data_IF_805993566706
#
_entry.id   IF_805993566706
#
_cell.length_a   1.000
_cell.length_b   1.000
_cell.length_c   1.000
_cell.angle_alpha   90.00
_cell.angle_beta   90.00
_cell.angle_gamma   90.00
#
_symmetry.space_group_name_H-M   'P 1'
#
loop_
_entity.id
_entity.type
_entity.pdbx_description
1 polymer ?
#
# COMPACT_ATOMS: atom_id res chain seq x y z
N UNK A 1 -0.37 -35.83 -8.24
CA UNK A 1 0.95 -35.24 -7.61
C UNK A 1 0.60 -35.08 -6.15
N UNK A 2 1.76 -35.42 -4.74
CA UNK A 2 1.43 -35.31 -3.96
C UNK A 2 0.98 -33.74 -3.00
N UNK A 3 -0.32 -33.76 -2.83
CA UNK A 3 -0.61 -32.63 -2.06
C UNK A 3 0.00 -32.17 -0.84
N UNK A 4 1.07 -31.30 -1.22
CA UNK A 4 2.03 -30.65 -0.61
C UNK A 4 1.28 -28.99 -0.24
N UNK A 5 1.55 -28.67 1.00
CA UNK A 5 1.51 -27.61 1.84
C UNK A 5 2.14 -26.78 1.16
N UNK A 6 0.85 -25.45 0.66
CA UNK A 6 1.15 -24.17 0.09
C UNK A 6 2.16 -23.18 1.54
N UNK A 7 3.09 -22.40 0.59
CA UNK A 7 3.83 -21.71 1.24
C UNK A 7 4.98 -22.23 1.99
N UNK A 8 5.42 -23.82 1.57
CA UNK A 8 6.56 -24.45 1.93
C UNK A 8 7.56 -23.57 0.57
N UNK A 9 7.03 -23.36 -0.68
CA UNK A 9 8.34 -23.21 -1.39
C UNK A 9 7.32 -21.41 -1.99
N UNK A 10 8.35 -20.79 -2.99
CA UNK A 10 7.84 -20.01 -3.44
C UNK A 10 6.18 -20.14 -4.03
N UNK A 11 5.39 -18.97 -3.54
CA UNK A 11 4.02 -19.05 -3.84
C UNK A 11 4.22 -18.86 -5.31
N UNK A 12 3.33 -18.98 -6.50
CA UNK A 12 2.64 -18.79 -8.13
C UNK A 12 1.93 -17.50 -7.91
N UNK A 13 2.39 -16.37 -8.32
CA UNK A 13 1.77 -15.50 -9.15
C UNK A 13 1.07 -14.64 -10.08
N UNK A 14 -0.11 -15.14 -10.11
CA UNK A 14 -0.74 -14.45 -11.30
C UNK A 14 -1.19 -13.48 -11.43
N UNK A 15 -0.75 -13.13 -12.62
CA UNK A 15 -0.82 -11.18 -12.96
C UNK A 15 -2.54 -11.05 -12.83
N UNK A 16 -2.80 -9.66 -12.32
CA UNK A 16 -4.63 -9.12 -12.41
C UNK A 16 -4.49 -9.36 -13.76
N UNK A 17 -5.82 -10.07 -14.68
CA UNK A 17 -6.35 -9.82 -15.22
C UNK A 17 -7.32 -8.59 -15.94
N UNK A 18 -7.03 -7.26 -15.66
CA UNK A 18 -7.86 -5.92 -14.92
C UNK A 18 -8.40 -5.40 -16.40
N UNK A 19 -8.02 -6.24 -17.35
CA UNK A 19 -7.98 -5.30 -18.65
C UNK A 19 -9.38 -6.05 -19.12
N UNK A 20 -9.86 -7.08 -18.91
CA UNK A 20 -10.72 -7.99 -18.95
C UNK A 20 -12.28 -7.36 -18.29
N UNK A 21 -13.21 -6.79 -19.12
CA UNK A 21 -14.49 -6.88 -18.23
C UNK A 21 -15.27 -7.77 -17.40
N UNK A 22 -14.48 -9.03 -17.56
CA UNK A 22 -15.51 -9.91 -16.37
C UNK A 22 -14.32 -9.70 -15.15
N UNK A 23 -13.54 -8.98 -15.06
CA UNK A 23 -12.73 -9.02 -13.70
C UNK A 23 -13.34 -7.70 -12.94
N UNK A 24 -14.35 -7.25 -13.64
CA UNK A 24 -15.49 -6.10 -12.86
C UNK A 24 -16.81 -6.74 -12.83
N UNK A 25 -16.88 -7.87 -13.09
CA UNK A 25 -18.19 -8.63 -13.02
C UNK A 25 -18.36 -8.32 -11.12
N UNK A 26 -19.45 -8.09 -10.71
CA UNK A 26 -19.66 -8.06 -9.54
C UNK A 26 -20.09 -9.61 -8.67
N UNK A 27 -21.09 -10.10 -9.49
CA UNK A 27 -21.48 -11.34 -9.24
C UNK A 27 -20.77 -12.35 -9.09
N UNK A 28 -19.53 -12.56 -9.88
CA UNK A 28 -18.35 -13.08 -9.71
C UNK A 28 -17.40 -13.13 -8.80
N UNK A 29 -17.27 -11.93 -8.43
CA UNK A 29 -16.46 -10.81 -7.47
C UNK A 29 -16.97 -11.63 -6.09
N UNK A 30 -18.11 -11.53 -5.78
CA UNK A 30 -18.89 -11.99 -4.52
C UNK A 30 -18.76 -13.77 -4.07
N UNK A 31 -19.08 -14.20 -5.57
CA UNK A 31 -19.00 -15.60 -5.50
C UNK A 31 -17.37 -15.73 -5.09
N UNK A 32 -16.31 -15.27 -5.72
CA UNK A 32 -14.91 -15.43 -5.54
C UNK A 32 -14.29 -15.30 -3.86
N UNK A 33 -15.47 -13.92 -3.46
CA UNK A 33 -15.07 -13.09 -2.07
C UNK A 33 -15.92 -14.71 -0.95
N UNK A 34 -16.82 -15.31 -1.08
CA UNK A 34 -17.36 -15.84 -0.37
C UNK A 34 -16.32 -17.04 -0.48
N UNK A 35 -15.99 -17.50 -1.57
CA UNK A 35 -15.30 -18.75 -1.43
C UNK A 35 -13.88 -18.82 -0.71
N UNK A 36 -13.30 -17.44 -0.51
CA UNK A 36 -12.18 -17.67 -0.36
C UNK A 36 -11.95 -17.38 1.40
N UNK A 37 -13.15 -16.36 1.88
CA UNK A 37 -13.90 -16.32 3.12
C UNK A 37 -14.13 -17.38 3.92
N UNK A 38 -14.89 -18.00 3.10
CA UNK A 38 -15.07 -19.64 4.01
C UNK A 38 -13.98 -20.53 4.23
N UNK A 39 -12.93 -20.95 3.18
CA UNK A 39 -11.51 -21.33 3.12
C UNK A 39 -11.07 -20.66 4.59
N UNK A 40 -10.77 -19.17 4.49
CA UNK A 40 -9.93 -18.54 5.49
C UNK A 40 -10.44 -18.60 6.55
N UNK A 41 -12.00 -18.74 6.98
CA UNK A 41 -12.74 -19.12 8.52
C UNK A 41 -12.20 -20.59 8.44
N UNK A 42 -12.32 -21.84 7.66
CA UNK A 42 -12.29 -23.06 7.79
C UNK A 42 -10.84 -22.92 8.84
N UNK A 43 -9.77 -22.30 8.37
CA UNK A 43 -8.40 -22.44 8.88
C UNK A 43 -7.88 -21.52 9.86
N UNK A 44 -8.48 -20.26 9.65
CA UNK A 44 -8.42 -19.08 11.04
C UNK A 44 -6.52 -18.57 10.73
N UNK A 45 -6.08 -19.45 10.25
CA UNK A 45 -4.31 -19.38 10.85
C UNK A 45 -3.64 -17.77 10.42
N UNK A 46 -4.65 -16.97 9.64
CA UNK A 46 -3.81 -15.54 9.36
C UNK A 46 -4.24 -14.52 10.35
N UNK A 47 -5.34 -15.24 11.35
CA UNK A 47 -5.90 -14.05 12.55
C UNK A 47 -4.83 -12.96 13.30
N UNK A 48 -3.20 -13.62 13.10
CA UNK A 48 -2.84 -12.46 13.92
C UNK A 48 -1.77 -11.83 13.21
N UNK A 49 -1.88 -11.23 11.68
CA UNK A 49 -1.48 -10.97 10.80
C UNK A 49 -1.85 -9.19 10.57
N UNK A 50 -2.83 -9.12 10.72
CA UNK A 50 -3.59 -7.94 10.22
C UNK A 50 -5.36 -8.00 10.93
N UNK A 51 -5.57 -6.89 10.41
CA UNK A 51 -7.36 -6.44 11.01
C UNK A 51 -8.20 -7.23 10.29
N UNK A 52 -7.71 -7.50 8.67
CA UNK A 52 -9.16 -8.00 7.93
C UNK A 52 -9.63 -9.67 8.00
N UNK A 53 -8.68 -10.67 8.94
CA UNK A 53 -9.05 -11.90 9.01
C UNK A 53 -9.67 -11.56 10.88
N UNK A 54 -9.36 -10.87 11.85
CA UNK A 54 -10.09 -10.73 12.85
C UNK A 54 -12.01 -10.38 12.68
N UNK A 55 -11.51 -9.11 11.56
CA UNK A 55 -12.74 -8.95 11.22
C UNK A 55 -13.84 -9.76 10.45
N UNK A 56 -13.30 -10.87 9.48
CA UNK A 56 -13.90 -11.67 8.77
C UNK A 56 -14.68 -12.65 10.07
N UNK A 57 -13.83 -13.08 10.52
CA UNK A 57 -14.11 -14.04 11.97
C UNK A 57 -14.78 -13.68 13.07
N UNK A 58 -15.15 -12.30 13.30
CA UNK A 58 -15.97 -11.69 14.19
C UNK A 58 -17.59 -11.90 13.18
N UNK A 59 -17.37 -11.37 12.23
CA UNK A 59 -18.35 -11.59 11.26
C UNK A 59 -19.18 -12.37 10.43
N UNK A 60 -18.37 -13.54 11.09
CA UNK A 60 -18.95 -15.05 10.89
C UNK A 60 -19.17 -15.67 12.16
N UNK A 61 -18.64 -15.61 13.17
CA UNK A 61 -19.23 -15.82 14.56
C UNK A 61 -20.27 -14.73 15.11
N UNK A 62 -20.63 -13.64 14.52
CA UNK A 62 -21.67 -13.25 14.82
C UNK A 62 -22.75 -13.18 14.17
N UNK A 63 -22.46 -14.01 13.33
CA UNK A 63 -23.99 -14.28 12.31
C UNK A 63 -24.97 -15.43 12.52
N UNK A 64 -25.93 -15.19 11.92
CA UNK A 64 -27.30 -16.13 12.29
C UNK A 64 -26.83 -17.80 12.07
N UNK A 65 -25.96 -18.21 11.17
CA UNK A 65 -25.50 -19.77 10.78
C UNK A 65 -24.21 -19.47 11.60
N UNK A 66 -23.35 -18.62 11.79
CA UNK A 66 -22.09 -19.14 12.15
C UNK A 66 -20.91 -19.61 10.69
N UNK A 67 -21.44 -19.28 9.74
CA UNK A 67 -21.21 -19.47 8.71
C UNK A 67 -20.80 -18.33 7.69
N UNK A 68 -20.43 -17.93 6.36
CA UNK A 68 -20.09 -17.60 5.63
C UNK A 68 -21.14 -16.83 4.98
N UNK A 69 -22.21 -17.98 4.69
CA UNK A 69 -23.40 -17.33 4.05
C UNK A 69 -24.86 -16.57 4.64
N UNK A 70 -24.30 -16.60 6.42
CA UNK A 70 -24.87 -15.64 7.49
C UNK A 70 -24.27 -14.42 7.42
N UNK A 71 -23.52 -14.40 7.00
CA UNK A 71 -22.63 -12.90 6.60
C UNK A 71 -23.27 -12.04 5.20
N UNK A 72 -24.28 -10.56 5.71
CA UNK A 72 -24.27 -9.76 4.92
C UNK A 72 -23.20 -9.44 3.45
N UNK A 73 -23.62 -9.38 2.32
CA UNK A 73 -22.67 -9.12 1.33
C UNK A 73 -22.20 -8.15 1.49
N UNK A 74 -22.83 -6.61 1.76
CA UNK A 74 -22.07 -5.47 2.16
C UNK A 74 -21.18 -5.41 3.33
N UNK A 75 -21.43 -6.20 4.15
CA UNK A 75 -19.93 -6.46 5.40
C UNK A 75 -18.43 -6.65 4.94
N UNK A 76 -18.83 -7.93 3.28
CA UNK A 76 -17.50 -7.87 3.32
C UNK A 76 -16.66 -7.21 2.93
N UNK A 77 -17.24 -5.85 2.11
CA UNK A 77 -16.67 -5.10 2.02
C UNK A 77 -15.59 -4.40 3.61
N UNK A 78 -15.68 -4.12 4.75
CA UNK A 78 -15.31 -4.15 5.73
C UNK A 78 -14.16 -4.85 6.02
N UNK A 79 -14.26 -6.02 5.39
CA UNK A 79 -12.93 -6.98 5.47
C UNK A 79 -12.08 -6.63 4.18
N UNK A 80 -12.64 -6.10 2.95
CA UNK A 80 -11.96 -5.35 1.87
C UNK A 80 -10.86 -4.23 2.42
N UNK A 81 -11.44 -3.12 2.89
CA UNK A 81 -11.11 -2.01 3.49
C UNK A 81 -10.02 -1.93 4.03
N UNK A 82 -9.89 -3.30 4.90
CA UNK A 82 -8.48 -3.31 6.03
C UNK A 82 -8.05 -3.80 5.30
N UNK A 83 -7.60 -4.63 4.02
CA UNK A 83 -6.49 -4.89 3.70
C UNK A 83 -5.37 -3.96 2.87
N UNK A 84 -4.40 -4.13 3.52
CA UNK A 84 -3.31 -3.18 2.97
C UNK A 84 -2.26 -3.97 1.68
N UNK A 85 -2.31 -5.21 1.77
CA UNK A 85 -1.75 -5.56 0.17
C UNK A 85 -0.24 -6.17 0.57
N UNK A 86 0.12 -6.14 1.48
CA UNK A 86 1.13 -6.78 1.84
C UNK A 86 2.14 -8.28 2.05
N UNK A 87 0.86 -8.61 1.67
CA UNK A 87 1.41 -10.11 1.15
C UNK A 87 1.38 -11.21 2.53
N UNK A 88 1.84 -10.29 3.24
CA UNK A 88 2.21 -11.96 4.40
C UNK A 88 1.37 -13.22 4.46
N UNK A 89 -0.09 -12.74 4.67
CA UNK A 89 -0.97 -13.88 4.41
C UNK A 89 -0.32 -14.99 3.28
N UNK A 90 -0.22 -14.28 2.11
CA UNK A 90 -0.20 -14.99 0.74
C UNK A 90 1.53 -16.07 0.84
N UNK A 91 2.36 -14.82 1.29
CA UNK A 91 3.51 -15.46 1.15
C UNK A 91 4.05 -16.43 2.28
N UNK A 92 3.65 -16.47 3.63
CA UNK A 92 4.07 -16.86 4.73
C UNK A 92 3.52 -17.75 5.29
N UNK A 93 1.69 -17.63 4.84
CA UNK A 93 1.12 -18.14 6.47
C UNK A 93 -0.41 -19.40 5.49
N UNK A 94 -0.77 -18.91 4.60
CA UNK A 94 -1.66 -19.62 3.95
C UNK A 94 -1.33 -20.99 3.22
N UNK A 95 -1.60 -21.91 3.69
CA UNK A 95 -1.26 -23.56 3.27
C UNK A 95 -2.07 -23.59 1.86
N UNK A 96 -2.74 -22.68 1.18
CA UNK A 96 -3.49 -22.88 0.07
C UNK A 96 -3.52 -21.95 -0.88
N UNK A 97 -2.37 -21.68 -1.50
CA UNK A 97 -1.75 -20.31 -2.20
C UNK A 97 -1.05 -21.13 -3.63
N UNK A 98 -1.16 -20.92 -4.47
CA UNK A 98 -1.47 -21.67 -5.70
C UNK A 98 0.26 -22.26 -5.89
N UNK A 99 0.47 -23.48 -5.77
CA UNK A 99 -0.47 -24.07 -7.38
C UNK A 99 -1.48 -24.96 -6.23
N UNK A 100 -1.49 -24.81 -5.04
CA UNK A 100 -2.67 -25.88 -4.39
C UNK A 100 -3.97 -25.77 -5.03
N UNK A 101 -4.77 -26.57 -4.93
CA UNK A 101 -6.00 -26.64 -5.78
C UNK A 101 -7.17 -25.60 -5.15
N UNK A 102 -6.98 -25.04 -4.26
CA UNK A 102 -7.64 -24.05 -3.74
C UNK A 102 -7.54 -22.47 -4.22
N UNK A 103 -6.31 -22.58 -4.87
CA UNK A 103 -5.49 -21.35 -5.48
C UNK A 103 -5.85 -19.94 -4.85
N UNK A 104 -5.72 -20.16 -3.24
CA UNK A 104 -5.73 -18.80 -3.06
C UNK A 104 -5.14 -17.70 -2.86
N UNK A 105 -5.42 -16.29 -3.48
CA UNK A 105 -4.79 -15.66 -3.36
C UNK A 105 -5.18 -14.11 -2.85
N UNK A 106 -5.22 -14.24 -1.23
CA UNK A 106 -6.15 -13.02 -0.73
C UNK A 106 -6.20 -11.84 -1.47
N UNK A 107 -4.45 -11.27 -1.51
CA UNK A 107 -4.27 -10.04 -1.38
C UNK A 107 -4.57 -9.58 -3.12
N UNK A 108 -4.10 -10.35 -3.85
CA UNK A 108 -4.85 -10.45 -5.19
C UNK A 108 -6.43 -9.70 -5.11
N UNK A 109 -7.39 -11.04 -4.61
CA UNK A 109 -8.84 -10.95 -4.57
C UNK A 109 -9.19 -9.54 -3.82
N UNK A 110 -8.42 -8.81 -2.76
CA UNK A 110 -8.93 -7.91 -2.27
C UNK A 110 -8.31 -6.75 -3.16
N UNK A 111 -7.43 -6.95 -4.02
CA UNK A 111 -7.11 -5.31 -4.92
C UNK A 111 -8.16 -5.75 -6.24
N UNK A 112 -8.75 -7.07 -6.46
CA UNK A 112 -9.84 -6.86 -7.58
C UNK A 112 -11.02 -6.45 -6.78
N UNK A 113 -11.36 -6.24 -5.64
CA UNK A 113 -12.54 -6.03 -5.32
C UNK A 113 -12.40 -4.48 -5.33
N UNK A 114 -11.32 -4.05 -4.48
CA UNK A 114 -10.94 -2.30 -4.46
C UNK A 114 -11.34 -1.55 -5.86
N UNK A 115 -10.95 -2.40 -6.98
CA UNK A 115 -10.58 -1.95 -8.53
C UNK A 115 -12.41 -1.96 -8.92
N UNK A 116 -12.80 -2.80 -8.42
CA UNK A 116 -14.30 -2.99 -9.18
C UNK A 116 -15.09 -1.31 -7.91
N UNK A 117 -14.71 -1.98 -6.48
CA UNK A 117 -15.33 -0.60 -5.87
C UNK A 117 -14.50 1.07 -6.32
N UNK A 118 -13.71 0.85 -7.00
CA UNK A 118 -13.21 2.18 -7.42
C UNK A 118 -14.21 2.33 -8.41
N UNK A 119 -13.63 1.08 -9.52
CA UNK A 119 -14.75 1.80 -10.49
C UNK A 119 -16.10 2.13 -10.77
N UNK A 120 -16.70 1.39 -9.58
CA UNK A 120 -18.24 1.98 -8.99
C UNK A 120 -18.35 3.64 -8.37
N UNK A 121 -17.06 4.12 -8.55
CA UNK A 121 -17.48 5.35 -7.60
C UNK A 121 -17.36 5.07 -6.49
N UNK A 122 -17.06 4.47 -5.53
CA UNK A 122 -17.66 4.41 -4.25
C UNK A 122 -16.35 4.18 -3.45
N UNK A 123 -15.12 4.55 -3.66
CA UNK A 123 -14.06 5.07 -2.67
C UNK A 123 -14.21 6.56 -2.17
N UNK A 124 -14.00 7.22 -1.25
CA UNK A 124 -14.34 8.20 -0.42
C UNK A 124 -13.03 9.49 -0.98
N UNK A 125 -14.00 10.54 -1.02
CA UNK A 125 -12.94 11.50 -1.68
C UNK A 125 -11.64 11.69 -0.98
N UNK A 126 -11.80 11.61 0.31
CA UNK A 126 -10.66 11.48 1.35
C UNK A 126 -9.62 10.65 0.48
N UNK A 127 -9.76 9.30 0.81
CA UNK A 127 -8.75 8.34 0.24
C UNK A 127 -8.31 8.97 -1.08
N UNK A 128 -9.28 9.83 -2.33
CA UNK A 128 -8.14 9.92 -3.20
C UNK A 128 -7.29 10.81 -3.39
N UNK A 129 -7.86 11.80 -2.28
CA UNK A 129 -7.26 13.29 -1.39
C UNK A 129 -5.85 12.64 -1.04
N UNK A 130 -5.90 11.75 -0.09
CA UNK A 130 -4.47 11.11 0.59
C UNK A 130 -3.57 10.33 -0.02
N UNK A 131 -4.52 9.65 -1.25
CA UNK A 131 -3.35 8.63 -2.52
C UNK A 131 -2.33 9.23 -3.28
N UNK A 132 -2.76 10.71 -3.22
CA UNK A 132 -2.21 11.87 -4.36
C UNK A 132 -1.16 12.54 -3.83
N UNK A 133 -0.19 11.21 -3.51
CA UNK A 133 0.91 11.49 -2.95
C UNK A 133 2.07 12.53 -3.19
N UNK A 134 2.18 12.48 -4.59
CA UNK A 134 3.05 13.31 -5.05
C UNK A 134 2.94 14.61 -5.79
N UNK A 135 1.43 14.32 -5.95
CA UNK A 135 0.60 16.36 -6.19
C UNK A 135 0.35 17.09 -4.92
N UNK A 136 -0.13 16.23 -3.88
CA UNK A 136 0.42 16.77 -2.39
C UNK A 136 1.18 17.29 -2.13
N UNK A 137 2.35 16.14 -2.26
CA UNK A 137 3.73 16.84 -1.64
C UNK A 137 4.30 18.18 -2.73
N UNK A 138 3.91 17.85 -3.85
CA UNK A 138 4.38 19.08 -4.46
C UNK A 138 3.69 20.11 -4.54
N UNK A 139 2.59 20.47 -4.35
CA UNK A 139 1.84 21.38 -3.51
C UNK A 139 2.26 22.00 -2.15
N UNK A 140 2.45 21.00 -1.68
CA UNK A 140 2.99 21.44 0.12
C UNK A 140 3.76 21.77 0.50
N UNK A 141 5.26 21.34 -0.47
CA UNK A 141 5.99 22.05 -0.21
C UNK A 141 6.77 23.18 -0.78
N UNK A 142 5.87 24.07 -1.23
CA UNK A 142 5.77 25.23 -1.70
C UNK A 142 5.89 26.68 -0.68
N UNK A 143 7.07 27.35 -0.51
CA UNK A 143 7.32 27.53 0.95
C UNK A 143 6.65 27.96 2.24
N UNK A 144 5.35 29.24 1.31
CA UNK A 144 4.25 29.55 2.21
C UNK A 144 3.38 28.52 2.41
N UNK A 145 2.83 27.62 1.49
CA UNK A 145 2.25 26.94 1.54
C UNK A 145 2.67 25.42 2.76
N UNK A 146 3.36 25.27 2.87
CA UNK A 146 4.29 24.39 3.57
C UNK A 146 4.08 24.67 5.32
N UNK A 147 4.46 26.34 5.57
CA UNK A 147 4.21 27.09 6.72
C UNK A 147 2.50 26.80 6.98
N UNK A 148 1.98 26.79 6.13
CA UNK A 148 0.62 27.16 6.72
C UNK A 148 -0.06 25.22 6.42
N UNK A 149 0.43 24.62 5.76
CA UNK A 149 0.25 23.71 6.24
C UNK A 149 0.87 22.90 7.89
N UNK A 150 2.11 22.78 7.95
CA UNK A 150 2.35 22.15 9.19
C UNK A 150 1.88 22.81 10.28
N UNK A 151 1.61 24.39 10.23
CA UNK A 151 0.53 24.95 11.01
C UNK A 151 -0.60 24.34 11.56
N UNK A 152 -1.70 23.95 10.37
CA UNK A 152 -2.48 23.16 9.84
C UNK A 152 -2.65 22.28 10.84
N UNK A 153 -1.86 21.15 10.85
CA UNK A 153 -1.39 19.80 10.91
C UNK A 153 -1.10 19.76 12.44
N UNK A 154 -0.43 20.78 12.91
CA UNK A 154 -0.13 21.03 14.25
C UNK A 154 -0.91 21.48 15.48
N UNK A 155 -1.82 22.08 14.57
CA UNK A 155 -3.06 22.86 15.41
C UNK A 155 -4.12 22.31 15.69
N UNK A 156 -4.77 22.15 17.06
CA UNK A 156 -5.56 21.29 17.73
C UNK A 156 -7.16 21.57 16.96
N UNK A 157 -7.55 23.00 16.98
CA UNK A 157 -8.69 23.29 16.49
C UNK A 157 -8.90 22.71 14.60
N UNK A 158 -7.77 22.91 13.98
CA UNK A 158 -7.74 22.11 12.60
C UNK A 158 -7.60 21.00 12.71
N UNK A 159 -7.08 20.64 13.38
CA UNK A 159 -7.34 18.65 13.43
C UNK A 159 -8.14 18.53 13.81
N UNK A 160 -9.33 19.09 14.62
CA UNK A 160 -10.87 18.40 15.06
C UNK A 160 -11.71 18.99 13.97
N UNK A 161 -11.34 19.86 13.05
CA UNK A 161 -12.14 20.41 11.62
C UNK A 161 -11.92 19.50 11.06
N UNK A 162 -10.30 18.47 10.73
CA UNK A 162 -9.95 17.93 9.41
C UNK A 162 -10.41 16.32 9.96
N UNK A 163 -10.86 16.14 11.01
CA UNK A 163 -11.15 15.01 11.76
C UNK A 163 -13.10 14.54 11.48
N UNK A 164 -13.47 16.02 11.51
CA UNK A 164 -14.82 16.08 11.02
C UNK A 164 -15.06 15.72 9.88
N UNK A 165 -14.57 16.02 8.74
CA UNK A 165 -14.33 16.42 6.98
C UNK A 165 -13.90 15.44 6.66
N UNK A 166 -12.36 15.05 7.23
CA UNK A 166 -11.62 14.16 6.47
C UNK A 166 -11.76 12.79 7.00
N UNK A 167 -11.97 12.51 8.68
CA UNK A 167 -12.48 11.28 9.31
C UNK A 167 -10.86 11.20 9.68
N UNK A 168 -9.70 11.99 9.72
CA UNK A 168 -8.41 11.79 9.65
C UNK A 168 -8.15 12.24 11.48
N UNK A 169 -8.44 10.73 12.24
CA UNK A 169 -8.24 11.35 13.86
C UNK A 169 -7.32 12.35 14.36
N UNK A 170 -8.24 12.69 15.13
CA UNK A 170 -7.46 14.49 15.69
C UNK A 170 -5.91 14.40 16.56
N UNK A 171 -5.80 13.16 16.69
CA UNK A 171 -4.74 12.30 17.37
C UNK A 171 -3.85 11.70 17.02
N UNK A 172 -3.80 11.81 15.30
CA UNK A 172 -3.51 11.08 14.44
C UNK A 172 -1.85 12.05 14.56
N UNK A 173 -0.65 11.82 14.77
CA UNK A 173 0.53 12.30 14.62
C UNK A 173 0.62 12.62 12.97
N UNK A 174 0.81 13.87 11.67
CA UNK A 174 0.65 13.66 10.75
C UNK A 174 2.55 14.31 10.47
N UNK A 175 2.35 13.96 9.13
CA UNK A 175 4.29 13.94 8.67
C UNK A 175 4.21 15.48 8.43
N UNK A 176 5.08 16.37 9.04
CA UNK A 176 5.68 17.89 8.60
C UNK A 176 6.29 17.54 7.12
N UNK A 177 5.89 18.53 6.37
CA UNK A 177 6.33 19.18 4.86
C UNK A 177 7.61 19.92 4.92
N UNK A 178 8.42 19.40 4.47
CA UNK A 178 9.88 20.50 4.15
C UNK A 178 9.82 21.33 3.41
N UNK A 179 10.17 22.40 4.18
CA UNK A 179 10.35 24.07 2.80
C UNK A 179 11.31 23.77 1.78
N UNK A 180 12.07 22.81 1.70
CA UNK A 180 12.94 22.49 0.75
C UNK A 180 12.95 20.93 0.52
N UNK A 181 12.54 20.37 -0.97
CA UNK A 181 12.79 19.27 -1.01
C UNK A 181 14.15 18.81 -1.01
N UNK A 182 14.71 16.94 -1.06
CA UNK A 182 15.31 16.72 -0.98
C UNK A 182 15.66 16.14 -3.08
N UNK A 183 15.05 16.55 -3.64
CA UNK A 183 15.87 16.77 -5.14
C UNK A 183 16.04 17.93 -5.39
N UNK A 184 16.14 19.22 -4.26
CA UNK A 184 16.00 20.65 -4.62
C UNK A 184 16.84 21.33 -4.72
N UNK A 185 17.94 19.96 -3.16
CA UNK A 185 18.96 20.61 -2.81
C UNK A 185 20.03 19.27 -2.69
N UNK A 186 19.72 18.32 -3.06
CA UNK A 186 20.91 17.06 -2.67
C UNK A 186 21.63 17.57 -4.36
N UNK A 187 23.06 17.34 -3.85
CA UNK A 187 23.85 17.21 -4.62
C UNK A 187 25.07 16.15 -4.79
N UNK A 188 24.67 14.76 -4.90
CA UNK A 188 25.53 13.69 -4.60
C UNK A 188 26.64 13.73 -5.89
N UNK A 189 28.19 13.53 -5.28
CA UNK A 189 29.13 13.28 -6.36
C UNK A 189 29.30 12.35 -7.50
N UNK A 190 29.49 12.38 -8.59
CA UNK A 190 29.09 11.32 -9.32
C UNK A 190 30.77 11.30 -9.78
N UNK A 191 31.78 12.13 -9.45
CA UNK A 191 33.29 12.28 -9.85
C UNK A 191 33.89 11.22 -9.35
N UNK A 192 33.86 10.10 -8.25
CA UNK A 192 34.58 9.46 -7.58
C UNK A 192 35.07 8.22 -8.91
N UNK A 193 35.90 7.70 -8.51
CA UNK A 193 36.07 5.96 -9.50
C UNK A 193 35.40 5.39 -9.22
N UNK A 194 34.44 4.40 -10.16
CA UNK A 194 33.59 3.50 -9.80
C UNK A 194 34.62 2.03 -9.24
N UNK A 195 34.20 1.56 -8.16
CA UNK A 195 35.29 0.42 -7.10
C UNK A 195 33.85 -0.48 -7.52
N UNK A 196 34.00 -1.69 -8.34
CA UNK A 196 33.34 -2.74 -8.43
C UNK A 196 33.58 -3.48 -6.35
N UNK A 197 32.64 -3.68 -6.07
CA UNK A 197 32.10 -4.70 -4.80
C UNK A 197 32.30 -6.04 -5.15
N UNK A 198 32.24 -6.87 -3.90
CA UNK A 198 31.69 -8.11 -3.97
C UNK A 198 30.67 -8.55 -4.99
N UNK A 199 29.46 -7.51 -4.19
CA UNK A 199 28.06 -8.33 -4.71
C UNK A 199 27.64 -7.15 -5.88
N UNK A 200 28.38 -5.78 -6.40
CA UNK A 200 27.38 -4.61 -6.82
C UNK A 200 28.50 -3.97 -7.69
N UNK A 201 28.13 -3.06 -8.31
CA UNK A 201 28.70 -2.88 -9.53
C UNK A 201 29.81 -1.21 -8.86
N UNK A 202 29.39 -0.66 -8.06
CA UNK A 202 30.22 0.25 -7.23
C UNK A 202 29.66 1.85 -7.12
N UNK A 203 28.37 1.60 -7.96
CA UNK A 203 27.69 3.38 -8.30
C UNK A 203 26.17 3.13 -7.84
N UNK A 204 25.51 4.07 -7.37
CA UNK A 204 24.10 4.16 -6.73
C UNK A 204 23.41 5.04 -7.26
N UNK A 205 22.42 4.46 -8.04
CA UNK A 205 20.88 5.67 -8.16
C UNK A 205 20.44 5.39 -7.31
N UNK A 206 19.87 7.15 -6.77
CA UNK A 206 18.85 7.13 -5.55
C UNK A 206 17.94 7.68 -6.08
N UNK A 207 16.85 6.70 -5.91
CA UNK A 207 15.46 7.08 -5.94
C UNK A 207 15.46 7.85 -4.67
N UNK A 208 14.37 9.44 -4.52
CA UNK A 208 14.09 9.55 -3.49
C UNK A 208 12.82 9.06 -2.38
N UNK A 209 11.67 8.86 -3.41
CA UNK A 209 10.97 8.86 -2.61
C UNK A 209 10.03 9.67 -2.36
N UNK A 210 8.42 9.31 -2.55
CA UNK A 210 7.98 10.69 -1.86
C UNK A 210 7.92 11.45 -0.52
N UNK A 211 7.69 10.35 0.34
CA UNK A 211 8.48 10.76 1.69
C UNK A 211 9.75 11.68 1.91
N UNK A 212 11.41 10.62 1.61
CA UNK A 212 12.18 11.92 1.80
C UNK A 212 12.23 12.86 1.08
N UNK A 213 11.53 12.78 -0.15
CA UNK A 213 11.65 14.51 -1.11
C UNK A 213 10.81 15.42 0.03
N UNK A 214 9.60 14.58 0.07
CA UNK A 214 9.06 16.42 0.58
C UNK A 214 8.91 16.13 2.41
N UNK A 215 8.59 14.81 2.76
CA UNK A 215 8.60 15.44 4.28
C UNK A 215 10.30 15.10 5.10
N UNK A 216 10.83 14.15 4.56
CA UNK A 216 12.30 13.80 5.24
C UNK A 216 13.42 13.89 4.77
N UNK A 217 13.55 15.25 4.09
CA UNK A 217 15.22 14.90 3.18
C UNK A 217 16.03 15.29 3.66
N UNK A 218 16.16 14.99 5.39
CA UNK A 218 17.72 14.88 5.89
C UNK A 218 17.68 13.34 5.68
N UNK A 219 16.74 12.18 5.66
CA UNK A 219 17.34 11.45 5.58
C UNK A 219 18.00 11.03 3.73
N UNK A 220 17.11 11.52 2.92
CA UNK A 220 18.60 11.26 1.91
C UNK A 220 19.61 12.09 1.52
N UNK A 221 19.59 13.50 2.60
CA UNK A 221 21.03 13.99 2.73
C UNK A 221 21.69 13.25 3.68
N UNK A 222 21.50 12.68 4.54
CA UNK A 222 22.89 11.70 5.18
C UNK A 222 22.89 10.19 4.34
N UNK A 223 22.34 9.46 3.59
CA UNK A 223 22.61 8.86 2.79
C UNK A 223 23.57 9.60 1.46
N UNK A 224 23.63 10.61 1.22
CA UNK A 224 24.24 11.21 0.21
C UNK A 224 25.93 11.69 0.77
N UNK A 225 25.83 12.21 2.25
CA UNK A 225 27.27 12.13 2.85
C UNK A 225 27.37 10.51 3.48
N UNK A 226 26.95 9.48 3.48
CA UNK A 226 27.77 8.41 3.91
C UNK A 226 28.00 7.49 2.28
N UNK A 227 27.44 8.16 0.95
CA UNK A 227 27.91 7.83 0.00
C UNK A 227 29.65 8.29 -0.64
N UNK A 228 29.34 9.44 -0.26
CA UNK A 228 30.69 10.86 -0.08
C UNK A 228 31.73 10.56 1.19
N UNK A 229 31.33 9.68 1.89
CA UNK A 229 32.15 9.28 2.62
C UNK A 229 33.32 7.93 2.48
N UNK A 230 32.47 7.21 1.94
CA UNK A 230 33.16 6.03 1.13
C UNK A 230 33.43 6.05 -0.15
N UNK A 231 33.60 7.24 -1.36
CA UNK A 231 33.77 7.20 -1.99
C UNK A 231 33.19 6.55 -2.95
N UNK A 232 31.94 6.70 -2.81
CA UNK A 232 30.79 6.12 -4.05
C UNK A 232 30.36 6.56 -4.89
N UNK A 233 30.16 6.55 -6.16
CA UNK A 233 29.67 7.87 -7.24
C UNK A 233 27.79 7.43 -7.21
N UNK A 234 27.70 8.81 -6.66
CA UNK A 234 25.80 8.47 -6.96
C UNK A 234 25.20 9.87 -7.75
N UNK A 235 24.15 9.24 -7.86
CA UNK A 235 23.12 10.69 -8.82
C UNK A 235 21.98 10.25 -8.17
N UNK A 236 21.29 11.47 -8.24
CA UNK A 236 19.66 11.17 -8.24
C UNK A 236 18.56 11.31 -9.46
N UNK A 237 17.91 10.26 -9.36
CA UNK A 237 17.54 10.04 -10.28
C UNK A 237 16.52 11.26 -11.28
N UNK A 238 16.65 11.93 -12.16
CA UNK A 238 15.71 12.88 -12.32
C UNK A 238 14.21 13.12 -12.93
N UNK A 239 13.89 11.76 -13.47
CA UNK A 239 12.66 11.76 -13.67
C UNK A 239 11.76 10.38 -13.32
N UNK A 240 12.05 10.45 -11.69
CA UNK A 240 11.43 9.72 -10.89
C UNK A 240 9.80 10.16 -10.35
N UNK A 241 8.99 8.86 -10.91
CA UNK A 241 7.56 9.06 -10.46
C UNK A 241 7.09 8.41 -9.56
N UNK A 242 5.97 8.78 -8.58
CA UNK A 242 5.81 7.99 -7.23
C UNK A 242 5.67 6.42 -7.92
N UNK A 243 5.91 5.49 -7.31
CA UNK A 243 5.35 4.24 -7.18
C UNK A 243 3.74 3.25 -7.40
N UNK A 244 2.83 4.56 -6.80
CA UNK A 244 1.55 4.29 -7.52
C UNK A 244 0.95 3.20 -6.34
N UNK A 245 1.63 2.91 -5.24
CA UNK A 245 1.41 1.66 -4.16
C UNK A 245 -0.01 2.38 -3.70
N UNK A 246 0.10 3.78 -2.92
CA UNK A 246 -1.24 4.55 -2.35
C UNK A 246 -2.77 4.48 -3.09
N UNK A 247 -2.35 4.22 -4.64
CA UNK A 247 -3.74 4.14 -5.55
C UNK A 247 -3.87 3.17 -6.20
N UNK A 248 -2.75 2.33 -6.23
CA UNK A 248 -2.62 0.73 -6.35
C UNK A 248 -4.11 0.31 -5.18
N UNK A 249 -3.18 0.45 -3.74
CA UNK A 249 -3.89 0.15 -2.78
C UNK A 249 -5.70 0.20 -2.83
N UNK A 250 -6.11 1.72 -3.50
CA UNK A 250 -7.41 1.97 -3.75
C UNK A 250 -7.99 1.31 -4.87
N UNK A 251 -7.48 0.54 -5.31
CA UNK A 251 -8.07 0.03 -6.37
C UNK A 251 -7.82 0.93 -7.97
N UNK A 252 -7.27 2.18 -7.66
CA UNK A 252 -7.22 3.05 -9.05
C UNK A 252 -6.06 2.35 -10.17
N UNK A 253 -6.06 0.94 -10.92
CA UNK A 253 -5.27 0.81 -11.37
C UNK A 253 -4.91 1.46 -12.87
N UNK A 254 -5.97 2.32 -13.56
CA UNK A 254 -5.66 3.22 -14.81
C UNK A 254 -4.61 3.93 -14.41
N UNK A 255 -4.09 4.70 -13.24
CA UNK A 255 -3.05 5.51 -12.98
C UNK A 255 -1.95 5.11 -12.25
N UNK A 256 -1.97 3.79 -12.29
CA UNK A 256 -0.52 3.09 -11.57
C UNK A 256 -0.20 2.42 -12.82
#
# INVERSE_FOLDING_TARGET
MAQREGSLEAPTRHALDWQNPKFYDEADLFHELERVYDICHGCRRCVSLCTSFPTLFDLVDESPTMEVDGIKKEDYWKVVDQCYLCDLCFMTKCPYVPPHEWNLDFPHLMLRAKAVKFKKGEVKFRDKLLSSTDALGKLASIPVVTQVTNFAINNGAARSVMDGVLEIHKERKMPEYAGRTFRSSAKPRNDFPVKPGERTPGKVAIYSTCYVNYNEPGIGHDLVKLLEHNEIPAVVVEKEACCGMPKLELGDLETV
#
